data_IF_144063006785
#
_entry.id   IF_144063006785
#
_cell.length_a   1.000
_cell.length_b   1.000
_cell.length_c   1.000
_cell.angle_alpha   90.00
_cell.angle_beta   90.00
_cell.angle_gamma   90.00
#
_symmetry.space_group_name_H-M   'P 1'
#
loop_
_entity.id
_entity.type
_entity.pdbx_description
1 polymer ?
#
# COMPACT_ATOMS: atom_id res chain seq x y z
N UNK A 1 36.33 41.15 -19.68
CA UNK A 1 36.36 40.28 -18.40
C UNK A 1 35.61 40.37 -18.00
N UNK A 2 34.34 41.57 -17.90
CA UNK A 2 32.89 41.58 -16.91
C UNK A 2 32.40 40.81 -17.44
N UNK A 3 31.78 39.66 -18.46
CA UNK A 3 30.82 39.63 -19.52
C UNK A 3 30.64 37.72 -18.22
N UNK A 4 31.30 37.19 -18.41
CA UNK A 4 32.06 35.62 -17.72
C UNK A 4 31.32 35.61 -16.40
N UNK A 5 32.31 36.81 -15.16
CA UNK A 5 31.69 36.87 -14.05
C UNK A 5 30.16 36.72 -13.58
N UNK A 6 29.41 37.37 -14.33
CA UNK A 6 27.97 37.72 -14.55
C UNK A 6 27.37 36.19 -15.16
N UNK A 7 27.76 35.54 -15.49
CA UNK A 7 27.32 34.09 -15.94
C UNK A 7 27.42 32.82 -14.68
N UNK A 8 28.23 33.25 -14.43
CA UNK A 8 28.78 31.95 -13.00
C UNK A 8 28.31 32.31 -11.99
N UNK A 9 28.04 33.76 -11.36
CA UNK A 9 27.11 34.29 -10.48
C UNK A 9 25.62 33.84 -10.60
N UNK A 10 24.85 34.15 -12.19
CA UNK A 10 23.82 33.72 -12.05
C UNK A 10 23.49 31.92 -12.10
N UNK A 11 24.46 31.08 -12.77
CA UNK A 11 24.25 29.77 -12.82
C UNK A 11 24.05 29.50 -11.19
N UNK A 12 25.43 29.80 -10.02
CA UNK A 12 25.35 29.84 -9.16
C UNK A 12 24.10 29.61 -8.05
N UNK A 13 23.53 31.14 -8.66
CA UNK A 13 21.91 31.35 -7.67
C UNK A 13 20.77 30.10 -8.40
N UNK A 14 21.03 30.59 -9.60
CA UNK A 14 20.00 29.35 -10.56
C UNK A 14 20.08 27.90 -10.07
N UNK A 15 21.59 27.66 -10.03
CA UNK A 15 21.24 26.38 -9.58
C UNK A 15 20.62 25.47 -7.85
N UNK A 16 20.50 26.66 -6.71
CA UNK A 16 20.12 26.33 -5.69
C UNK A 16 18.47 26.71 -5.80
N UNK A 17 18.39 27.84 -6.60
CA UNK A 17 16.86 28.09 -6.76
C UNK A 17 16.20 26.88 -7.97
N UNK A 18 17.17 26.59 -8.73
CA UNK A 18 16.19 25.35 -9.86
C UNK A 18 15.73 24.01 -8.67
N UNK A 19 17.03 23.71 -7.31
CA UNK A 19 17.10 22.72 -6.63
C UNK A 19 15.69 22.58 -5.80
N UNK A 20 15.80 24.37 -5.00
CA UNK A 20 14.43 24.53 -4.41
C UNK A 20 13.47 24.38 -4.72
N UNK A 21 13.18 24.67 -5.83
CA UNK A 21 11.98 24.86 -6.90
C UNK A 21 11.79 22.87 -7.34
N UNK A 22 12.98 22.33 -7.79
CA UNK A 22 12.61 21.12 -7.88
C UNK A 22 12.17 20.24 -6.59
N UNK A 23 12.70 20.65 -5.84
CA UNK A 23 12.57 20.03 -4.30
C UNK A 23 11.18 20.25 -3.24
N UNK A 24 11.11 21.31 -4.13
CA UNK A 24 9.45 22.11 -3.70
C UNK A 24 8.14 20.99 -4.62
N UNK A 25 8.51 21.20 -5.81
CA UNK A 25 7.26 20.35 -6.70
C UNK A 25 7.75 18.81 -6.37
N UNK A 26 8.57 18.31 -5.57
CA UNK A 26 8.76 16.52 -5.24
C UNK A 26 8.59 16.62 -4.12
N UNK A 27 7.66 17.54 -3.05
CA UNK A 27 7.78 17.08 -1.92
C UNK A 27 5.97 16.96 -1.87
N UNK A 28 5.61 18.44 -2.64
CA UNK A 28 4.13 18.41 -3.13
C UNK A 28 3.06 16.86 -3.18
N UNK A 29 3.77 16.56 -4.31
CA UNK A 29 2.76 15.15 -4.39
C UNK A 29 3.05 13.89 -3.60
N UNK A 30 4.28 13.97 -2.65
CA UNK A 30 4.56 13.04 -1.40
C UNK A 30 3.64 13.45 -0.59
N UNK A 31 3.60 14.39 0.24
CA UNK A 31 2.49 15.12 1.03
C UNK A 31 1.16 14.36 0.57
N UNK A 32 0.66 14.96 -0.57
CA UNK A 32 -0.59 15.09 -0.61
C UNK A 32 -1.07 13.58 -0.57
N UNK A 33 -0.16 12.58 -1.54
CA UNK A 33 -0.60 11.02 -1.07
C UNK A 33 -0.52 10.58 0.22
N UNK A 34 0.72 10.94 0.80
CA UNK A 34 0.90 10.77 2.26
C UNK A 34 -0.37 10.76 2.95
N UNK A 35 -0.72 11.74 3.18
CA UNK A 35 -1.86 12.78 3.82
C UNK A 35 -3.03 11.97 4.01
N UNK A 36 -3.33 11.89 2.40
CA UNK A 36 -4.73 11.13 1.65
C UNK A 36 -4.82 9.62 2.07
N UNK A 37 -3.61 9.12 2.50
CA UNK A 37 -3.37 7.62 2.53
C UNK A 37 -3.51 7.64 4.13
N UNK A 38 -2.96 8.57 4.86
CA UNK A 38 -3.42 8.22 6.39
C UNK A 38 -4.80 8.94 6.91
N UNK A 39 -5.61 9.59 5.81
CA UNK A 39 -6.84 9.89 6.15
C UNK A 39 -7.66 8.81 6.13
N UNK A 40 -7.74 7.80 5.22
CA UNK A 40 -8.00 6.82 4.55
C UNK A 40 -8.06 5.93 5.76
N UNK A 41 -6.98 5.67 5.88
CA UNK A 41 -6.57 4.44 6.95
C UNK A 41 -6.66 4.98 8.27
N UNK A 42 -7.16 6.31 8.84
CA UNK A 42 -7.61 6.69 10.14
C UNK A 42 -8.08 5.85 11.02
N UNK A 43 -9.09 4.98 10.28
CA UNK A 43 -9.98 3.63 11.49
C UNK A 43 -9.23 2.94 11.33
N UNK A 44 -8.25 2.19 10.92
CA UNK A 44 -7.10 1.19 11.38
C UNK A 44 -6.03 1.65 11.94
N UNK A 45 -5.53 2.66 11.50
CA UNK A 45 -4.47 3.26 12.52
C UNK A 45 -5.35 3.57 14.43
N UNK A 46 -6.33 3.82 14.40
CA UNK A 46 -6.98 4.29 15.83
C UNK A 46 -7.20 2.93 16.11
N UNK A 47 -7.86 1.95 15.46
CA UNK A 47 -8.44 0.57 16.41
C UNK A 47 -6.71 -0.29 16.51
N UNK A 48 -5.25 0.09 15.66
CA UNK A 48 -3.98 -0.88 16.32
C UNK A 48 -3.85 0.23 17.35
N UNK A 49 -3.84 1.76 17.91
CA UNK A 49 -3.12 2.56 18.72
C UNK A 49 -4.11 2.64 20.15
N UNK A 50 -5.43 1.74 19.34
CA UNK A 50 -6.56 1.20 21.13
C UNK A 50 -5.93 0.30 21.65
N UNK A 51 -5.65 -0.57 20.51
CA UNK A 51 -5.58 -2.07 21.23
C UNK A 51 -3.61 -2.20 21.36
N UNK A 52 -3.29 -1.19 21.21
CA UNK A 52 -1.48 -1.37 21.65
C UNK A 52 -1.11 -2.34 20.47
N UNK A 53 -1.45 -2.49 19.23
CA UNK A 53 -0.70 -3.81 19.04
C UNK A 53 0.23 -3.40 17.56
N UNK A 54 1.37 -3.07 18.37
CA UNK A 54 2.04 -2.73 16.69
C UNK A 54 3.35 -3.47 16.34
N UNK A 55 2.52 -4.39 15.76
CA UNK A 55 3.94 -5.48 14.92
C UNK A 55 4.86 -4.70 14.12
N UNK A 56 5.93 -4.99 14.43
CA UNK A 56 7.46 -4.63 14.09
C UNK A 56 8.23 -5.66 13.14
N UNK A 57 8.67 -5.61 11.90
CA UNK A 57 9.03 -6.58 11.61
C UNK A 57 10.52 -6.95 12.16
N UNK A 58 10.46 -8.65 12.79
CA UNK A 58 11.96 -8.82 13.77
C UNK A 58 13.22 -8.30 13.42
N UNK A 59 13.16 -8.04 11.90
CA UNK A 59 14.53 -8.24 11.16
C UNK A 59 14.76 -7.04 10.03
N UNK A 60 15.79 -6.12 10.16
CA UNK A 60 16.22 -4.98 9.63
C UNK A 60 16.09 -5.36 7.61
N UNK A 61 16.17 -6.34 7.35
CA UNK A 61 16.46 -7.02 5.95
C UNK A 61 14.78 -7.35 5.36
N UNK A 62 13.82 -7.57 6.24
CA UNK A 62 12.31 -7.70 6.12
C UNK A 62 11.91 -6.02 6.24
N UNK A 63 12.44 -5.28 7.40
CA UNK A 63 12.04 -3.99 7.14
C UNK A 63 12.00 -3.24 5.63
N UNK A 64 13.89 -3.30 5.53
CA UNK A 64 13.74 -2.80 4.25
C UNK A 64 13.44 -3.23 2.96
N UNK A 65 12.78 -4.75 2.81
CA UNK A 65 12.39 -5.06 1.81
C UNK A 65 10.87 -4.98 1.99
N UNK A 66 9.81 -4.64 3.03
CA UNK A 66 9.02 -4.67 3.21
C UNK A 66 8.54 -2.76 2.72
N UNK A 67 9.13 -2.25 3.05
CA UNK A 67 8.82 -0.60 3.43
C UNK A 67 9.80 0.21 2.42
N UNK A 68 10.79 -0.34 1.50
CA UNK A 68 11.63 0.28 0.50
C UNK A 68 11.66 -0.06 -0.64
N UNK A 69 12.28 -1.62 -0.75
CA UNK A 69 12.59 -2.21 -1.97
C UNK A 69 10.69 -2.66 -2.39
N UNK A 70 10.53 -3.50 -1.48
CA UNK A 70 9.04 -4.21 -2.79
C UNK A 70 8.15 -2.79 -2.60
N UNK A 71 7.71 -1.58 -2.18
CA UNK A 71 7.07 -0.42 -2.80
C UNK A 71 7.60 0.20 -4.24
N UNK A 72 8.86 0.48 -4.17
CA UNK A 72 9.57 0.83 -4.87
C UNK A 72 9.73 -0.17 -6.37
N UNK A 73 10.05 -1.34 -5.97
CA UNK A 73 10.44 -1.90 -7.64
C UNK A 73 8.74 -2.31 -7.83
N UNK A 74 7.51 -2.34 -6.94
CA UNK A 74 6.58 -2.82 -7.92
C UNK A 74 5.63 -1.10 -8.15
N UNK A 75 5.76 -0.33 -7.55
CA UNK A 75 5.00 1.18 -8.25
C UNK A 75 6.64 1.41 -9.64
N UNK A 76 7.48 0.81 -9.40
CA UNK A 76 8.28 0.97 -10.71
C UNK A 76 7.80 0.34 -12.11
N UNK A 77 7.53 -1.14 -11.89
CA UNK A 77 6.88 -1.98 -12.76
C UNK A 77 5.67 -1.21 -13.21
N UNK A 78 4.77 -1.33 -12.29
CA UNK A 78 3.37 -1.21 -12.78
C UNK A 78 2.70 0.12 -12.96
N UNK A 79 3.91 1.16 -12.26
CA UNK A 79 2.60 2.87 -12.59
C UNK A 79 4.32 3.27 -13.21
N UNK A 80 5.22 2.74 -13.83
CA UNK A 80 6.67 3.07 -14.61
C UNK A 80 6.38 2.32 -15.62
N UNK A 81 6.80 0.70 -15.68
CA UNK A 81 6.74 0.13 -16.97
C UNK A 81 5.11 0.17 -17.45
N UNK A 82 4.37 -1.02 -17.00
CA UNK A 82 3.35 -0.92 -17.29
C UNK A 82 2.35 0.62 -17.89
N UNK A 83 2.31 1.49 -17.08
CA UNK A 83 1.18 2.46 -17.56
C UNK A 83 1.82 2.93 -19.18
N UNK A 84 3.16 2.68 -18.91
CA UNK A 84 3.84 3.63 -20.34
C UNK A 84 3.73 2.39 -21.68
N UNK A 85 3.42 1.07 -21.72
CA UNK A 85 2.99 -0.13 -22.42
C UNK A 85 1.82 0.54 -22.76
N UNK A 86 0.70 0.38 -21.57
CA UNK A 86 -0.64 1.13 -21.99
C UNK A 86 -1.24 2.28 -22.66
N UNK A 87 0.06 3.31 -22.57
CA UNK A 87 -0.54 5.04 -22.88
C UNK A 87 -1.26 4.89 -24.03
N UNK A 88 -1.39 3.82 -24.86
CA UNK A 88 -2.98 3.95 -26.15
C UNK A 88 -4.44 4.12 -25.49
N UNK A 89 -4.17 2.82 -24.17
CA UNK A 89 -5.32 2.79 -23.47
C UNK A 89 -5.67 4.12 -22.54
N UNK A 90 -7.32 4.03 -22.64
CA UNK A 90 -7.74 5.26 -21.45
C UNK A 90 -7.46 5.14 -19.95
N UNK A 91 -7.46 6.18 -19.40
CA UNK A 91 -7.12 6.54 -18.10
C UNK A 91 -7.43 5.17 -17.13
N UNK A 92 -8.88 5.08 -17.28
CA UNK A 92 -9.38 4.23 -16.27
C UNK A 92 -9.32 2.82 -17.46
N UNK A 93 -9.10 2.11 -17.94
CA UNK A 93 -8.52 1.26 -18.75
C UNK A 93 -7.14 0.92 -18.55
N UNK A 94 -6.36 1.81 -18.14
CA UNK A 94 -5.08 1.61 -17.78
C UNK A 94 -4.80 1.09 -16.48
N UNK A 95 -5.52 2.24 -15.47
CA UNK A 95 -5.77 1.73 -14.29
C UNK A 95 -6.12 0.56 -13.80
N UNK A 96 -7.18 -0.18 -14.71
CA UNK A 96 -7.95 -1.72 -14.48
C UNK A 96 -7.23 -2.64 -14.65
N UNK A 97 -6.54 -2.41 -15.68
CA UNK A 97 -5.67 -3.27 -16.35
C UNK A 97 -4.30 -3.46 -15.38
N UNK A 98 -3.66 -2.62 -15.10
CA UNK A 98 -2.54 -2.48 -14.33
C UNK A 98 -2.83 -3.60 -12.83
N UNK A 99 -4.02 -2.67 -12.06
CA UNK A 99 -4.65 -3.16 -10.75
C UNK A 99 -4.64 -4.77 -11.06
N UNK A 100 -5.44 -5.39 -12.11
CA UNK A 100 -6.35 -6.95 -12.12
C UNK A 100 -4.14 -7.24 -12.42
N UNK A 101 -3.45 -6.76 -13.17
CA UNK A 101 -1.92 -7.75 -12.79
C UNK A 101 -1.05 -7.47 -11.91
N UNK A 102 -1.29 -6.49 -11.03
CA UNK A 102 -0.79 -6.41 -9.47
C UNK A 102 -1.30 -7.33 -8.91
N UNK A 103 -2.91 -7.44 -8.86
CA UNK A 103 -3.60 -8.57 -8.13
C UNK A 103 -3.00 -10.25 -8.31
N UNK A 104 -3.27 -10.44 -9.54
CA UNK A 104 -2.33 -12.01 -10.24
C UNK A 104 -0.77 -11.87 -9.95
N UNK A 105 -0.45 -10.98 -9.68
CA UNK A 105 1.23 -11.41 -9.66
C UNK A 105 1.44 -11.87 -7.92
N UNK A 106 0.47 -11.17 -7.42
CA UNK A 106 0.74 -11.24 -5.34
C UNK A 106 -0.24 -13.12 -5.57
N UNK A 107 -0.49 -14.08 -6.40
CA UNK A 107 -0.74 -15.43 -6.93
C UNK A 107 0.46 -15.85 -6.24
N UNK A 108 1.54 -15.68 -6.11
CA UNK A 108 2.71 -16.40 -5.85
C UNK A 108 2.53 -16.77 -4.31
N UNK A 109 1.93 -15.77 -3.66
CA UNK A 109 1.59 -16.04 -1.98
C UNK A 109 0.67 -17.58 -1.59
N UNK A 110 -0.03 -17.98 -3.15
CA UNK A 110 -0.27 -19.09 -2.74
C UNK A 110 0.35 -20.14 -1.99
N UNK A 111 1.51 -20.67 -2.76
CA UNK A 111 2.33 -21.99 -2.46
C UNK A 111 2.92 -21.87 -0.92
N UNK A 112 3.07 -20.16 -1.10
CA UNK A 112 3.69 -20.16 0.69
C UNK A 112 2.73 -20.56 2.07
N UNK A 113 1.31 -19.97 1.36
CA UNK A 113 0.69 -20.20 2.46
C UNK A 113 0.01 -21.72 2.25
N UNK A 114 -0.23 -22.28 1.56
CA UNK A 114 -0.07 -23.82 1.64
C UNK A 114 0.63 -24.35 2.90
N UNK A 115 2.35 -24.05 2.22
CA UNK A 115 3.01 -24.58 2.82
C UNK A 115 3.13 -24.68 4.12
N UNK A 116 2.88 -22.73 4.70
CA UNK A 116 2.72 -21.97 5.75
C UNK A 116 1.66 -23.40 6.99
N UNK A 117 0.24 -23.25 5.76
CA UNK A 117 -0.70 -24.09 6.60
C UNK A 117 -0.34 -25.68 6.94
N UNK A 118 0.32 -26.27 6.45
CA UNK A 118 1.08 -27.35 6.07
C UNK A 118 1.68 -27.33 7.56
N UNK A 119 3.26 -26.97 7.58
CA UNK A 119 3.81 -26.84 8.77
C UNK A 119 2.98 -26.50 10.30
N UNK A 120 2.15 -25.56 10.19
CA UNK A 120 1.41 -25.21 11.70
C UNK A 120 0.37 -26.59 11.86
N UNK A 121 -0.06 -27.40 10.94
CA UNK A 121 -0.94 -28.73 11.39
C UNK A 121 0.72 -29.44 11.66
N UNK A 122 1.37 -29.55 10.84
CA UNK A 122 2.29 -30.92 11.80
C UNK A 122 3.00 -30.52 13.38
N UNK A 123 2.97 -29.60 13.48
CA UNK A 123 3.15 -28.63 14.99
C UNK A 123 2.27 -29.27 15.67
N UNK A 124 1.13 -29.32 15.39
CA UNK A 124 -0.09 -29.69 16.49
C UNK A 124 -0.46 -30.91 16.36
N UNK A 125 0.07 -32.18 15.26
CA UNK A 125 -0.52 -33.25 15.28
C UNK A 125 0.35 -34.60 15.76
N UNK A 126 -0.76 -35.16 17.27
CA UNK A 126 0.24 -36.22 17.62
C UNK A 126 -0.49 -37.78 16.95
N UNK A 127 -1.70 -37.53 16.05
CA UNK A 127 -2.33 -38.78 15.64
C UNK A 127 -2.76 -38.76 14.32
N UNK A 128 -2.12 -39.23 13.55
CA UNK A 128 -2.25 -40.49 12.96
C UNK A 128 -3.38 -40.58 11.30
N UNK A 129 -3.69 -38.89 11.14
CA UNK A 129 -4.68 -38.92 10.31
C UNK A 129 -4.27 -38.57 8.58
N UNK A 130 -4.80 -39.32 7.56
CA UNK A 130 -4.48 -39.51 6.16
C UNK A 130 -3.74 -38.58 5.80
N UNK A 131 -2.35 -38.33 5.15
CA UNK A 131 -1.42 -37.87 4.73
C UNK A 131 -2.36 -36.67 3.42
N UNK A 132 -3.01 -37.30 2.38
CA UNK A 132 -3.63 -36.88 1.39
C UNK A 132 -4.90 -35.72 1.70
N UNK A 133 -5.46 -35.95 2.22
CA UNK A 133 -6.83 -35.03 3.43
C UNK A 133 -6.71 -34.12 4.13
N UNK A 134 -5.01 -34.19 4.34
CA UNK A 134 -4.34 -33.00 5.36
C UNK A 134 -3.97 -32.24 4.13
N UNK A 135 -3.67 -32.44 3.13
CA UNK A 135 -3.04 -31.55 1.89
C UNK A 135 -4.18 -30.96 1.47
N UNK A 136 -5.28 -31.43 0.60
CA UNK A 136 -6.49 -31.20 0.62
C UNK A 136 -6.83 -29.86 1.17
N UNK A 137 -7.13 -30.14 2.40
CA UNK A 137 -7.26 -29.38 3.66
C UNK A 137 -6.73 -27.59 3.44
N UNK A 138 -5.13 -27.82 3.61
CA UNK A 138 -4.17 -26.68 3.36
C UNK A 138 -4.29 -25.99 2.20
N UNK A 139 -4.67 -26.92 0.83
CA UNK A 139 -5.03 -26.10 -0.09
C UNK A 139 -5.78 -25.44 -0.33
N UNK A 140 -7.26 -25.97 -0.04
CA UNK A 140 -8.27 -25.21 0.61
C UNK A 140 -8.72 -24.04 1.17
N UNK A 141 -7.49 -24.44 2.31
CA UNK A 141 -7.50 -23.01 3.14
C UNK A 141 -6.61 -21.59 2.36
N UNK A 142 -5.78 -21.88 2.31
CA UNK A 142 -4.89 -21.10 1.23
C UNK A 142 -5.34 -20.98 0.63
N UNK A 143 -6.52 -21.07 -0.54
CA UNK A 143 -7.18 -20.85 -1.48
C UNK A 143 -8.49 -19.73 -1.14
N UNK A 144 -8.78 -20.13 -0.04
CA UNK A 144 -9.79 -19.06 0.86
C UNK A 144 -9.25 -17.67 1.29
N UNK A 145 -7.95 -18.00 1.88
CA UNK A 145 -7.30 -17.05 2.32
C UNK A 145 -6.65 -15.85 0.65
N UNK A 146 -6.76 -16.32 0.11
CA UNK A 146 -5.82 -15.66 -1.39
C UNK A 146 -6.93 -15.24 -2.05
N UNK A 147 -8.20 -15.60 -2.06
CA UNK A 147 -9.88 -14.70 -2.33
C UNK A 147 -9.90 -13.70 -2.15
N UNK A 148 -9.32 -13.23 -0.19
CA UNK A 148 -9.42 -12.45 0.26
C UNK A 148 -8.06 -11.23 -0.12
N UNK A 149 -6.95 -11.62 -0.37
CA UNK A 149 -5.96 -11.13 -1.14
C UNK A 149 -6.07 -10.49 -1.81
N UNK A 150 -6.60 -11.47 -3.23
CA UNK A 150 -7.08 -11.42 -4.47
C UNK A 150 -7.61 -9.56 -4.66
N UNK A 151 -8.81 -9.86 -3.75
CA UNK A 151 -9.96 -8.45 -3.51
C UNK A 151 -9.33 -7.05 -2.60
N UNK A 152 -8.29 -7.40 -2.08
CA UNK A 152 -8.05 -6.46 -1.04
C UNK A 152 -6.35 -5.45 -1.79
N UNK A 153 -5.84 -6.64 -2.88
CA UNK A 153 -4.55 -6.06 -3.37
C UNK A 153 -5.07 -5.69 -4.49
N UNK A 154 -6.24 -5.59 -5.67
CA UNK A 154 -7.41 -5.44 -6.61
C UNK A 154 -7.80 -4.18 -6.30
N UNK A 155 -8.10 -4.28 -4.82
CA UNK A 155 -8.64 -2.39 -4.56
C UNK A 155 -7.04 -1.65 -4.27
N UNK A 156 -6.18 -2.13 -3.75
CA UNK A 156 -5.38 -1.22 -3.62
C UNK A 156 -4.38 -0.86 -4.98
N UNK A 157 -4.42 -1.70 -5.67
CA UNK A 157 -3.78 -1.91 -7.40
C UNK A 157 -4.75 -0.73 -7.95
N UNK A 158 -6.52 -0.21 -8.29
CA UNK A 158 -7.02 0.86 -8.60
C UNK A 158 -6.52 1.91 -7.81
N UNK A 159 -6.88 1.81 -6.51
CA UNK A 159 -6.10 2.77 -5.78
C UNK A 159 -4.83 3.68 -6.20
N UNK A 160 -3.97 2.92 -5.85
CA UNK A 160 -2.96 3.16 -6.66
C UNK A 160 -2.69 3.59 -7.62
N UNK A 161 -3.13 3.17 -8.74
CA UNK A 161 -3.31 3.73 -10.43
C UNK A 161 -3.84 4.76 -10.12
N UNK A 162 -4.99 5.32 -9.55
CA UNK A 162 -5.62 6.52 -9.71
C UNK A 162 -4.59 7.63 -8.96
N UNK A 163 -4.19 7.10 -7.83
CA UNK A 163 -3.10 7.93 -7.22
C UNK A 163 -2.08 8.20 -7.51
N UNK A 164 -1.49 7.86 -8.47
CA UNK A 164 -0.73 7.75 -9.38
C UNK A 164 -0.73 9.19 -10.97
N UNK A 165 -1.85 8.66 -11.22
CA UNK A 165 -2.18 9.79 -12.63
C UNK A 165 -2.87 11.11 -11.51
N UNK A 166 -3.69 10.91 -10.69
CA UNK A 166 -4.09 12.13 -10.25
C UNK A 166 -3.71 13.16 -8.97
N UNK A 167 -2.76 12.42 -7.79
CA UNK A 167 -2.88 12.67 -6.49
C UNK A 167 -1.23 13.10 -6.53
N UNK A 168 -0.08 11.85 -7.66
CA UNK A 168 1.37 11.99 -7.59
C UNK A 168 1.78 12.66 -8.73
N UNK A 169 0.85 12.87 -9.77
CA UNK A 169 1.26 13.85 -10.81
C UNK A 169 2.37 12.75 -11.68
N UNK A 170 2.24 11.57 -11.87
CA UNK A 170 3.48 10.62 -12.12
C UNK A 170 4.11 10.85 -11.58
N UNK A 171 4.49 10.82 -9.90
CA UNK A 171 5.80 10.48 -9.60
C UNK A 171 5.59 9.04 -8.88
N UNK A 172 6.67 8.78 -9.20
CA UNK A 172 6.76 7.09 -8.93
C UNK A 172 7.29 7.06 -7.31
N UNK A 173 7.94 8.52 -6.97
CA UNK A 173 8.75 8.07 -5.65
C UNK A 173 7.38 8.72 -4.23
N UNK A 174 6.15 9.33 -4.96
CA UNK A 174 5.35 9.44 -3.82
C UNK A 174 4.12 8.62 -3.94
N UNK A 175 4.15 7.66 -4.84
CA UNK A 175 3.42 6.76 -5.48
C UNK A 175 3.72 5.20 -4.24
N UNK A 176 5.31 5.62 -4.02
CA UNK A 176 6.10 4.14 -3.25
C UNK A 176 6.15 4.86 -2.06
N UNK A 177 5.74 6.20 -1.43
CA UNK A 177 6.01 6.66 -0.12
C UNK A 177 4.05 6.34 0.26
N UNK A 178 3.42 6.41 -0.33
CA UNK A 178 2.28 5.87 -0.39
C UNK A 178 1.83 4.61 -0.43
N UNK A 179 2.41 3.83 -0.85
CA UNK A 179 2.00 2.08 -0.94
C UNK A 179 3.09 2.39 0.29
N UNK A 180 4.36 2.24 1.09
CA UNK A 180 4.64 1.97 1.80
C UNK A 180 4.44 2.64 2.97
N UNK A 181 3.56 3.56 3.55
CA UNK A 181 2.89 3.64 4.48
C UNK A 181 1.27 2.44 4.13
N UNK A 182 0.75 2.16 3.09
CA UNK A 182 -0.57 0.87 3.69
C UNK A 182 0.41 -0.35 3.54
N UNK A 183 1.62 -0.47 3.62
CA UNK A 183 2.48 -1.89 4.03
C UNK A 183 2.39 -1.90 5.16
N UNK A 184 2.75 -0.75 5.93
CA UNK A 184 3.16 -0.35 7.23
C UNK A 184 1.55 -0.57 7.95
N UNK A 185 0.61 -0.13 7.46
CA UNK A 185 -0.72 -0.01 8.36
C UNK A 185 -1.60 -1.55 8.07
N UNK A 186 -1.44 -2.09 6.49
CA UNK A 186 -2.20 -3.41 6.26
C UNK A 186 -3.19 -3.42 6.03
N UNK A 187 -3.98 -4.07 6.07
CA UNK A 187 -5.77 -3.96 5.11
C UNK A 187 -6.55 -3.63 6.53
N UNK A 188 -7.55 -3.04 6.71
CA UNK A 188 -8.48 -3.04 7.55
C UNK A 188 -9.03 -4.56 8.22
N UNK A 189 -8.85 -4.57 9.25
CA UNK A 189 -9.01 -5.60 9.87
C UNK A 189 -10.14 -5.71 10.66
N UNK A 190 -11.17 -4.44 11.00
CA UNK A 190 -12.14 -3.98 11.67
C UNK A 190 -12.42 -4.89 12.89
N UNK A 191 -10.96 -4.69 13.79
CA UNK A 191 -10.34 -5.37 14.93
C UNK A 191 -11.73 -5.47 15.93
N UNK A 192 -12.28 -4.20 16.35
CA UNK A 192 -12.65 -3.34 16.92
C UNK A 192 -14.41 -3.41 16.93
N UNK A 193 -14.23 -3.26 15.64
CA UNK A 193 -15.99 -3.77 15.27
C UNK A 193 -16.58 -4.96 15.32
N UNK A 194 -15.53 -5.88 15.36
CA UNK A 194 -16.13 -7.45 15.15
C UNK A 194 -15.93 -7.94 16.46
N UNK A 195 -15.10 -7.44 17.23
CA UNK A 195 -14.90 -7.78 18.77
C UNK A 195 -15.91 -7.88 19.16
N UNK A 196 -16.24 -9.08 20.31
CA UNK A 196 -17.27 -9.61 20.95
C UNK A 196 -17.07 -8.70 22.21
N UNK A 197 -16.01 -8.46 22.78
CA UNK A 197 -15.98 -8.25 24.16
C UNK A 197 -15.94 -6.34 24.46
N UNK A 198 -15.32 -5.58 23.02
CA UNK A 198 -15.84 -3.92 22.96
C UNK A 198 -17.11 -3.60 22.81
N UNK A 199 -17.56 -2.37 23.68
CA UNK A 199 -18.58 -1.87 24.69
C UNK A 199 -18.81 -0.86 23.41
N UNK A 200 -20.12 -1.01 23.70
CA UNK A 200 -21.37 -0.27 22.03
C UNK A 200 -20.72 0.97 22.15
N UNK A 201 -19.67 2.01 22.70
CA UNK A 201 -19.29 3.04 22.88
C UNK A 201 -18.11 3.33 22.00
N UNK A 202 -16.95 2.15 22.54
CA UNK A 202 -15.91 2.05 21.58
C UNK A 202 -16.30 1.65 20.05
N UNK A 203 -17.13 0.43 20.12
CA UNK A 203 -17.70 0.60 18.60
C UNK A 203 -17.91 1.40 17.57
N UNK A 204 -18.87 2.08 18.30
CA UNK A 204 -19.82 3.29 17.89
C UNK A 204 -18.42 4.99 17.37
N UNK A 205 -17.29 4.53 18.66
CA UNK A 205 -15.90 5.34 18.44
C UNK A 205 -15.35 5.00 17.02
N UNK A 206 -15.05 3.84 16.57
CA UNK A 206 -13.94 3.26 16.19
C UNK A 206 -14.78 3.40 14.47
N UNK A 207 -15.92 2.75 14.24
CA UNK A 207 -17.09 2.83 13.60
C UNK A 207 -16.80 4.58 12.94
N UNK A 208 -17.15 5.85 13.59
CA UNK A 208 -17.21 7.27 13.42
C UNK A 208 -15.74 7.24 12.97
N UNK A 209 -14.26 7.11 13.39
CA UNK A 209 -13.19 7.03 12.96
C UNK A 209 -12.87 6.71 11.38
N UNK A 210 -13.75 5.26 11.44
CA UNK A 210 -13.62 5.12 9.81
C UNK A 210 -14.22 5.95 9.19
N UNK A 211 -15.34 6.04 9.54
CA UNK A 211 -16.16 6.94 8.43
C UNK A 211 -15.45 8.32 8.07
N UNK A 212 -15.17 9.00 9.15
CA UNK A 212 -14.48 10.32 9.27
C UNK A 212 -13.41 10.38 8.05
N UNK A 213 -12.47 9.02 8.03
CA UNK A 213 -11.29 9.29 7.10
C UNK A 213 -11.70 8.91 6.53
N UNK A 214 -12.89 8.40 6.13
CA UNK A 214 -13.06 7.97 4.23
C UNK A 214 -13.62 9.57 3.63
N UNK A 215 -14.77 10.24 4.66
CA UNK A 215 -15.31 11.32 4.32
C UNK A 215 -13.81 12.13 3.96
N UNK A 216 -13.27 12.68 4.92
CA UNK A 216 -11.89 13.18 4.91
C UNK A 216 -11.33 13.03 3.37
N UNK A 217 -11.06 11.71 3.56
CA UNK A 217 -10.17 11.27 2.20
C UNK A 217 -10.60 11.46 1.17
N UNK A 218 -12.04 11.64 0.74
CA UNK A 218 -12.78 11.68 -0.88
C UNK A 218 -12.83 13.40 -0.79
N UNK A 219 -12.59 14.26 0.49
CA UNK A 219 -12.95 15.51 0.43
C UNK A 219 -11.15 15.70 -0.20
N UNK A 220 -10.37 15.16 -0.01
CA UNK A 220 -9.09 15.66 -0.43
C UNK A 220 -8.82 15.60 -1.76
N UNK A 221 -9.29 14.19 -1.82
CA UNK A 221 -9.64 13.78 -3.36
C UNK A 221 -9.97 14.53 -4.51
N UNK A 222 -11.88 15.43 -3.87
CA UNK A 222 -12.34 16.33 -4.68
C UNK A 222 -11.17 17.69 -4.38
N UNK A 223 -10.41 18.14 -3.84
CA UNK A 223 -9.58 19.36 -3.71
C UNK A 223 -8.64 19.32 -5.12
N UNK A 224 -7.89 18.24 -4.51
CA UNK A 224 -6.83 17.70 -5.65
C UNK A 224 -7.12 18.08 -7.32
#
# INVERSE_FOLDING_TARGET
MCCVASGAYLAFIAAPLRAAQRQSTLLRPIIRSCVSTLLLFAGPIADVCHLGTFDMPESPLLLWRNYVICPIGEELFYRGVLFSLLHRRSSPGRIFVSAFLFSLSHMHHLVSMACDAYRNCEDKDVNGSDRDEKEHACWRSAGQTMCGIFVFTALFGLLSGYYYEHVCEGSIIAIAAAHALCNAIGPPEFTILRSRHCTAREKVSSAAVYVAGIVGWAWTLLRY
#
